data_IF_788736924307
#
_entry.id   IF_788736924307
#
_cell.length_a   1.000
_cell.length_b   1.000
_cell.length_c   1.000
_cell.angle_alpha   90.00
_cell.angle_beta   90.00
_cell.angle_gamma   90.00
#
_symmetry.space_group_name_H-M   'P 1'
#
loop_
_entity.id
_entity.type
_entity.pdbx_description
1 polymer ?
#
# COMPACT_ATOMS: atom_id res chain seq x y z
N UNK A 1 -8.94 -8.42 29.21
CA UNK A 1 -8.50 -8.40 28.23
C UNK A 1 -7.66 -7.13 28.80
N UNK A 2 -6.30 -6.83 28.87
CA UNK A 2 -5.69 -5.88 28.66
C UNK A 2 -5.83 -4.77 27.77
N UNK A 3 -6.33 -3.31 28.10
CA UNK A 3 -6.34 -2.53 26.73
C UNK A 3 -5.47 -2.10 26.48
N UNK A 4 -4.26 -2.82 25.46
CA UNK A 4 -3.13 -2.17 25.38
C UNK A 4 -3.52 -1.01 24.99
N UNK A 5 -2.39 0.52 25.02
CA UNK A 5 -2.25 1.88 24.88
C UNK A 5 -2.79 1.89 23.59
N UNK A 6 -2.78 2.42 22.30
CA UNK A 6 -2.88 2.63 21.29
C UNK A 6 -1.68 2.44 20.71
N UNK A 7 -0.65 3.68 20.99
CA UNK A 7 1.14 4.35 21.12
C UNK A 7 1.59 2.56 20.91
N UNK A 8 1.32 1.85 22.11
CA UNK A 8 2.01 0.84 22.30
C UNK A 8 1.72 -0.47 21.73
N UNK A 9 0.63 -0.16 21.32
CA UNK A 9 -0.07 -0.99 19.95
C UNK A 9 0.81 -1.06 18.87
N UNK A 10 0.99 0.33 18.32
CA UNK A 10 1.52 0.34 17.00
C UNK A 10 3.11 0.01 17.07
N UNK A 11 3.49 0.20 18.29
CA UNK A 11 5.36 0.32 18.64
C UNK A 11 5.58 -1.47 18.70
N UNK A 12 4.23 -1.98 18.95
CA UNK A 12 4.84 -3.99 19.08
C UNK A 12 4.24 -4.33 17.91
N UNK A 13 3.37 -3.67 16.48
CA UNK A 13 3.54 -4.10 15.80
C UNK A 13 4.83 -3.71 14.32
N UNK A 14 5.13 -2.73 14.77
CA UNK A 14 6.75 -2.13 14.52
C UNK A 14 7.77 -2.86 14.77
N UNK A 15 8.03 -3.30 16.25
CA UNK A 15 8.97 -4.66 16.48
C UNK A 15 8.48 -5.80 15.70
N UNK A 16 7.48 -6.13 15.32
CA UNK A 16 7.32 -7.40 14.59
C UNK A 16 7.47 -7.69 13.00
N UNK A 17 8.10 -6.03 12.38
CA UNK A 17 8.55 -5.99 11.26
C UNK A 17 10.03 -6.65 10.93
N UNK A 18 10.34 -7.13 10.11
CA UNK A 18 11.79 -7.78 10.04
C UNK A 18 12.88 -6.92 9.30
N UNK A 19 13.27 -6.04 9.77
CA UNK A 19 14.06 -5.01 9.04
C UNK A 19 15.37 -4.65 8.43
N UNK A 20 16.11 -5.77 8.77
CA UNK A 20 17.08 -6.51 8.13
C UNK A 20 16.96 -7.58 7.29
N UNK A 21 15.99 -8.84 7.98
CA UNK A 21 15.84 -10.20 7.06
C UNK A 21 14.86 -10.03 6.29
N UNK A 22 15.28 -11.07 5.35
CA UNK A 22 14.26 -11.35 4.49
C UNK A 22 13.45 -10.51 2.87
N UNK A 23 14.55 -10.52 2.05
CA UNK A 23 14.97 -10.14 0.77
C UNK A 23 13.65 -10.72 -0.02
N UNK A 24 13.96 -12.08 0.62
CA UNK A 24 12.61 -12.73 0.18
C UNK A 24 10.85 -11.81 -0.12
N UNK A 25 10.64 -11.78 1.63
CA UNK A 25 9.56 -11.03 1.59
C UNK A 25 9.24 -10.08 0.96
N UNK A 26 10.14 -9.36 0.77
CA UNK A 26 10.13 -7.68 -0.04
C UNK A 26 9.86 -7.85 -1.48
N UNK A 27 10.58 -8.90 -1.96
CA UNK A 27 10.96 -8.98 -3.21
C UNK A 27 8.99 -9.54 -3.57
N UNK A 28 8.56 -11.07 -2.81
CA UNK A 28 7.28 -11.20 -3.15
C UNK A 28 6.04 -9.97 -2.84
N UNK A 29 6.12 -9.14 -2.28
CA UNK A 29 5.03 -8.39 -1.52
C UNK A 29 5.72 -6.77 -2.87
N UNK A 30 6.40 -6.71 -3.80
CA UNK A 30 7.11 -5.47 -4.24
C UNK A 30 6.21 -4.50 -4.98
N UNK A 31 4.81 -5.11 -5.39
CA UNK A 31 3.55 -4.52 -6.35
C UNK A 31 2.51 -4.02 -4.41
N UNK A 32 2.65 -4.13 -3.77
CA UNK A 32 1.91 -3.69 -2.87
C UNK A 32 2.76 -2.94 -2.24
N UNK A 33 3.66 -3.12 -1.99
CA UNK A 33 4.91 -2.39 -1.03
C UNK A 33 4.78 -0.83 -2.30
N UNK A 34 5.07 -0.54 -3.67
CA UNK A 34 4.79 0.25 -4.30
C UNK A 34 3.51 1.19 -4.67
N UNK A 35 2.75 0.31 -4.01
CA UNK A 35 1.04 1.11 -3.87
C UNK A 35 0.84 1.79 -2.44
N UNK A 36 1.42 1.19 -1.19
CA UNK A 36 1.00 1.90 -0.18
C UNK A 36 2.43 3.03 -0.01
N UNK A 37 3.20 2.82 -0.23
CA UNK A 37 4.17 3.80 -0.35
C UNK A 37 3.81 5.03 -1.44
N UNK A 38 3.13 4.89 -2.64
CA UNK A 38 3.11 5.87 -3.21
C UNK A 38 1.28 6.45 -2.58
N UNK A 39 0.66 5.93 -2.32
CA UNK A 39 -0.57 6.62 -1.08
C UNK A 39 -0.25 6.97 0.17
N UNK A 40 0.64 6.76 0.74
CA UNK A 40 1.57 7.46 1.81
C UNK A 40 1.88 8.86 1.46
N UNK A 41 2.93 8.83 0.12
CA UNK A 41 2.77 10.25 -0.46
C UNK A 41 2.25 10.61 -0.76
N UNK A 42 0.91 10.28 -1.15
CA UNK A 42 0.07 11.08 -1.44
C UNK A 42 -1.21 11.69 -0.44
N UNK A 43 -1.32 10.72 0.86
CA UNK A 43 -1.71 11.17 2.37
C UNK A 43 -0.70 12.03 2.89
N UNK A 44 0.63 12.10 2.84
CA UNK A 44 1.48 13.22 3.46
C UNK A 44 1.64 14.28 2.62
N UNK A 45 1.19 14.25 1.55
CA UNK A 45 1.27 15.39 0.67
C UNK A 45 -0.14 16.47 1.62
N UNK A 46 -1.20 15.38 1.57
CA UNK A 46 -2.69 16.38 1.89
C UNK A 46 -2.43 16.54 3.09
N UNK A 47 -1.66 16.02 4.09
CA UNK A 47 -1.59 16.75 6.13
C UNK A 47 -0.59 17.70 5.46
N UNK A 48 0.56 17.44 4.81
CA UNK A 48 1.60 18.70 4.87
C UNK A 48 0.70 20.24 4.20
N UNK A 49 -0.04 19.88 3.11
CA UNK A 49 -0.60 20.93 2.36
C UNK A 49 -1.90 21.59 3.67
N UNK A 50 -2.12 20.85 4.44
CA UNK A 50 -3.72 21.52 5.42
C UNK A 50 -2.68 22.11 6.79
N UNK A 51 -1.93 21.79 6.87
CA UNK A 51 -1.34 22.40 8.21
C UNK A 51 -0.02 23.38 7.48
N UNK A 52 0.82 23.52 6.55
CA UNK A 52 1.31 24.63 5.99
C UNK A 52 2.49 24.00 6.21
N UNK A 53 2.98 22.34 6.08
CA UNK A 53 4.55 21.60 6.46
C UNK A 53 5.00 21.09 5.00
N UNK A 54 4.75 21.88 3.51
CA UNK A 54 4.92 21.29 2.54
C UNK A 54 6.64 21.54 2.20
N UNK A 55 7.79 21.79 3.23
CA UNK A 55 8.90 21.87 3.36
C UNK A 55 9.61 20.57 3.82
N UNK A 56 8.54 19.79 4.55
CA UNK A 56 9.00 18.33 5.47
C UNK A 56 8.25 17.71 4.80
N UNK A 57 7.58 17.32 3.75
CA UNK A 57 7.21 16.47 2.63
C UNK A 57 8.24 15.79 2.46
N UNK A 58 8.54 14.81 2.07
CA UNK A 58 7.20 13.73 2.21
C UNK A 58 7.45 13.12 3.61
N UNK A 59 8.88 12.60 4.16
CA UNK A 59 9.16 11.86 5.47
C UNK A 59 9.08 12.46 6.88
N UNK A 60 7.96 12.84 7.46
CA UNK A 60 7.59 14.27 8.51
C UNK A 60 6.96 12.92 9.85
N UNK A 61 7.12 13.86 10.60
CA UNK A 61 6.05 13.71 11.60
C UNK A 61 4.74 14.60 11.62
N UNK A 62 3.73 13.80 10.92
CA UNK A 62 2.61 14.92 11.06
C UNK A 62 1.86 15.45 12.49
N UNK A 63 2.36 14.55 13.58
CA UNK A 63 1.88 14.94 14.78
C UNK A 63 2.76 16.08 15.26
N UNK A 64 3.76 16.49 14.65
CA UNK A 64 4.46 17.91 15.31
C UNK A 64 3.64 19.45 14.43
N UNK A 65 2.65 19.26 14.06
CA UNK A 65 2.25 20.66 13.04
C UNK A 65 0.67 20.18 13.63
N UNK A 66 0.20 18.83 13.69
CA UNK A 66 -1.36 18.87 14.44
C UNK A 66 -1.58 19.35 15.49
N UNK A 67 -0.36 18.69 16.67
CA UNK A 67 -0.28 18.99 17.99
C UNK A 67 1.14 19.16 18.52
N UNK A 68 1.77 19.82 18.25
CA UNK A 68 2.90 20.37 18.95
C UNK A 68 3.15 20.01 20.68
N UNK A 69 2.82 20.12 20.77
CA UNK A 69 2.28 19.96 22.44
C UNK A 69 1.72 18.24 23.30
N UNK A 70 1.98 17.69 22.17
CA UNK A 70 1.60 15.81 22.60
C UNK A 70 2.70 15.50 22.68
N UNK A 71 2.24 14.62 24.17
CA UNK A 71 3.55 13.99 24.65
C UNK A 71 3.18 12.50 24.57
N UNK A 72 3.87 11.58 24.46
CA UNK A 72 3.70 9.95 24.77
C UNK A 72 3.79 9.89 26.10
N UNK A 73 3.12 8.65 26.43
CA UNK A 73 3.89 8.11 27.92
C UNK A 73 5.41 7.81 27.96
N UNK A 74 5.77 8.03 28.99
CA UNK A 74 7.48 8.71 29.26
C UNK A 74 8.20 6.60 28.97
N UNK A 75 6.99 5.65 29.51
CA UNK A 75 7.76 4.41 29.57
C UNK A 75 7.95 3.71 27.29
N UNK A 76 6.70 3.79 27.08
CA UNK A 76 6.54 4.10 25.50
C UNK A 76 7.35 4.63 25.17
N UNK A 77 7.91 6.22 25.22
CA UNK A 77 8.78 6.98 24.30
C UNK A 77 9.93 6.69 24.61
N UNK A 78 10.43 6.09 26.15
CA UNK A 78 11.63 5.32 25.92
C UNK A 78 11.86 4.07 25.32
N UNK A 79 11.55 2.95 25.28
CA UNK A 79 11.01 2.01 24.60
C UNK A 79 10.93 2.19 22.90
N UNK A 80 10.09 3.35 22.54
CA UNK A 80 10.62 3.82 21.00
C UNK A 80 12.07 4.01 20.76
N UNK A 81 12.64 5.46 21.56
CA UNK A 81 13.41 5.09 21.28
C UNK A 81 14.69 4.63 21.33
N UNK A 82 14.37 3.74 21.80
CA UNK A 82 15.70 2.39 21.80
C UNK A 82 15.55 1.46 20.87
N UNK A 83 14.16 1.29 20.57
CA UNK A 83 13.81 0.14 19.60
C UNK A 83 14.01 1.39 17.75
N UNK A 84 14.12 1.88 18.03
CA UNK A 84 14.41 2.91 16.45
C UNK A 84 15.60 3.07 16.34
N UNK A 85 16.47 3.21 17.75
CA UNK A 85 18.39 3.51 17.46
C UNK A 85 18.91 2.35 17.26
N UNK A 86 18.27 1.35 17.55
CA UNK A 86 18.72 -0.03 17.14
C UNK A 86 18.53 -1.33 16.07
N UNK A 87 17.07 -0.53 15.60
CA UNK A 87 16.28 -1.71 15.03
C UNK A 87 16.16 -1.25 13.64
N UNK A 88 16.05 0.62 13.73
CA UNK A 88 15.44 1.34 12.48
C UNK A 88 16.80 1.20 11.39
N UNK A 89 16.54 1.19 9.93
CA UNK A 89 17.87 1.24 8.81
C UNK A 89 18.51 2.94 8.52
N UNK A 90 17.21 3.59 8.49
CA UNK A 90 17.17 4.91 8.02
C UNK A 90 16.87 5.95 9.24
N UNK A 91 17.38 7.12 9.13
CA UNK A 91 16.67 8.20 9.76
C UNK A 91 15.13 8.71 9.44
N UNK A 92 14.82 8.58 8.24
CA UNK A 92 13.59 8.95 7.42
C UNK A 92 12.57 8.14 8.27
N UNK A 93 12.91 6.36 8.10
CA UNK A 93 12.07 5.53 8.50
C UNK A 93 12.17 6.03 9.93
N UNK A 94 13.09 6.26 10.87
CA UNK A 94 12.69 6.13 12.30
C UNK A 94 11.65 7.31 12.39
N UNK A 95 11.90 8.62 11.64
CA UNK A 95 11.12 9.98 11.46
C UNK A 95 9.39 9.33 11.88
N UNK A 96 9.45 8.42 10.51
CA UNK A 96 8.10 8.20 10.09
C UNK A 96 7.16 7.26 11.03
N UNK A 97 8.54 5.92 11.99
CA UNK A 97 7.73 5.17 12.76
C UNK A 97 7.59 6.01 14.03
N UNK A 98 8.34 7.22 14.53
CA UNK A 98 7.77 7.96 15.60
C UNK A 98 6.86 8.58 15.08
N UNK A 99 5.81 9.26 14.13
CA UNK A 99 5.14 9.80 13.65
C UNK A 99 3.97 9.01 13.98
N UNK A 100 4.23 7.62 13.37
CA UNK A 100 3.13 6.38 13.19
C UNK A 100 2.78 6.23 15.23
N UNK A 101 3.72 6.19 15.60
CA UNK A 101 3.26 6.16 17.07
C UNK A 101 2.42 6.85 17.58
N UNK A 102 2.82 8.23 17.71
CA UNK A 102 2.46 9.78 18.65
C UNK A 102 0.78 9.63 17.39
N UNK A 103 1.05 9.82 16.54
CA UNK A 103 -0.25 9.50 15.77
C UNK A 103 -1.40 8.90 16.66
N UNK A 104 -1.02 7.27 16.81
CA UNK A 104 -1.71 6.57 17.62
C UNK A 104 -2.53 6.84 18.30
N UNK A 105 -1.93 8.05 19.67
CA UNK A 105 -2.16 8.71 20.80
C UNK A 105 -3.74 9.74 20.25
N UNK A 106 -3.10 10.46 18.96
CA UNK A 106 -4.01 11.79 18.55
C UNK A 106 -5.50 11.00 18.02
N UNK A 107 -4.96 9.61 17.79
CA UNK A 107 -6.46 9.15 17.47
C UNK A 107 -7.34 8.46 18.38
N UNK A 108 -6.89 8.24 19.36
CA UNK A 108 -7.05 7.56 20.65
C UNK A 108 -8.21 8.82 21.53
N UNK A 109 -7.18 10.05 21.39
CA UNK A 109 -7.87 10.99 22.45
C UNK A 109 -8.87 11.61 21.47
N UNK A 110 -9.19 11.48 20.12
CA UNK A 110 -10.02 12.55 19.05
C UNK A 110 -9.32 13.44 18.81
N UNK A 111 -7.95 13.71 19.27
CA UNK A 111 -7.21 15.39 18.56
C UNK A 111 -6.93 15.26 17.82
N UNK A 112 -7.29 14.35 16.08
CA UNK A 112 -7.04 14.36 15.08
C UNK A 112 -7.81 15.76 14.61
N UNK A 113 -8.91 16.66 15.50
CA UNK A 113 -9.65 17.64 14.93
C UNK A 113 -10.57 17.14 13.97
N UNK A 114 -11.50 18.23 12.88
CA UNK A 114 -12.29 17.74 12.00
C UNK A 114 -12.19 17.50 10.89
N UNK A 115 -10.77 17.38 10.69
CA UNK A 115 -10.00 16.74 9.35
C UNK A 115 -10.55 15.75 8.87
N UNK A 116 -11.32 15.68 7.88
CA UNK A 116 -11.89 14.84 6.54
C UNK A 116 -10.78 13.89 6.22
N UNK A 117 -9.43 13.92 6.58
CA UNK A 117 -8.25 13.65 5.64
C UNK A 117 -8.26 12.15 6.01
N UNK A 118 -7.42 11.25 5.46
CA UNK A 118 -7.21 10.06 5.62
C UNK A 118 -6.04 9.64 6.77
N UNK A 119 -5.78 8.31 7.32
CA UNK A 119 -4.89 7.98 8.03
C UNK A 119 -3.29 8.23 7.38
N UNK A 120 -2.07 9.20 7.68
CA UNK A 120 -1.00 9.25 6.80
C UNK A 120 -0.50 7.76 7.13
N UNK A 121 -0.35 7.47 8.02
CA UNK A 121 0.59 6.37 8.40
C UNK A 121 0.40 4.91 8.41
N UNK A 122 -1.25 4.53 8.03
CA UNK A 122 -1.44 3.09 7.54
C UNK A 122 -0.70 2.51 6.82
N UNK A 123 -0.62 3.14 5.69
CA UNK A 123 -0.57 2.52 4.51
C UNK A 123 1.25 2.34 4.92
N UNK A 124 1.66 3.01 5.24
CA UNK A 124 3.35 2.95 5.83
C UNK A 124 3.61 1.78 6.91
N UNK A 125 2.60 1.44 7.60
CA UNK A 125 2.91 0.25 8.39
C UNK A 125 2.63 -0.67 7.64
N UNK A 126 1.86 -0.93 6.95
CA UNK A 126 1.32 -2.36 6.38
C UNK A 126 2.41 -2.35 5.23
N UNK A 127 3.18 -1.32 4.83
CA UNK A 127 4.28 -1.66 3.78
C UNK A 127 6.08 -1.76 4.63
N UNK A 128 5.87 -1.36 5.87
CA UNK A 128 6.95 -2.36 6.76
C UNK A 128 6.74 -3.68 6.89
N UNK A 129 5.94 -3.98 7.47
CA UNK A 129 4.72 -5.44 7.54
C UNK A 129 5.22 -6.11 6.54
N UNK A 130 4.99 -5.76 5.15
CA UNK A 130 5.19 -6.50 3.98
C UNK A 130 7.13 -6.66 3.39
N UNK A 131 8.14 -6.28 3.93
CA UNK A 131 9.30 -6.29 4.01
C UNK A 131 10.25 -5.41 4.44
N UNK A 132 10.11 -4.44 5.39
CA UNK A 132 10.91 -3.75 6.39
C UNK A 132 10.88 -2.22 5.39
N UNK A 133 11.92 -1.34 5.79
CA UNK A 133 12.19 -0.08 5.26
C UNK A 133 12.35 0.26 3.98
N UNK A 134 13.08 1.81 4.00
CA UNK A 134 13.13 2.16 2.45
C UNK A 134 14.16 2.47 3.00
N UNK A 135 14.97 3.05 1.24
CA UNK A 135 16.30 4.17 1.24
C UNK A 135 15.77 5.17 0.15
N UNK A 136 16.79 6.34 0.31
CA UNK A 136 16.68 7.21 -0.48
C UNK A 136 18.06 7.74 -1.00
N UNK A 137 17.11 7.33 -2.19
CA UNK A 137 18.75 8.44 -3.28
C UNK A 137 17.94 9.10 -4.25
N UNK A 138 18.51 8.70 -5.76
CA UNK A 138 18.17 8.99 -6.74
C UNK A 138 16.14 8.71 -6.74
N UNK A 139 16.39 7.58 -6.28
CA UNK A 139 14.80 6.54 -6.04
C UNK A 139 14.42 6.78 -4.54
N UNK A 140 13.27 6.37 -4.24
CA UNK A 140 12.83 5.36 -3.21
C UNK A 140 12.83 4.16 -3.44
N UNK A 141 13.69 3.60 -2.85
CA UNK A 141 13.88 2.32 -2.84
C UNK A 141 13.30 1.75 -1.95
N UNK A 142 12.78 0.46 -1.94
CA UNK A 142 11.71 -0.47 -1.43
C UNK A 142 12.39 -2.05 -1.19
N UNK A 143 13.29 -1.81 -1.42
CA UNK A 143 14.38 -3.48 -1.92
C UNK A 143 13.74 -4.27 -2.62
N UNK A 144 13.41 -4.21 -3.33
CA UNK A 144 13.27 -4.92 -4.51
C UNK A 144 12.36 -4.06 -6.03
N UNK A 145 11.82 -3.03 -5.33
CA UNK A 145 11.40 -2.17 -6.51
C UNK A 145 11.52 -0.86 -6.14
N UNK A 146 12.08 0.22 -6.98
CA UNK A 146 12.36 1.30 -6.99
C UNK A 146 11.34 2.44 -7.41
N UNK A 147 10.75 3.33 -6.85
CA UNK A 147 9.49 4.08 -7.14
C UNK A 147 10.48 5.75 -7.31
N UNK A 148 9.64 6.26 -8.22
CA UNK A 148 10.10 7.65 -8.40
C UNK A 148 9.60 9.00 -7.15
N UNK A 149 10.36 9.76 -7.12
CA UNK A 149 10.08 10.64 -6.13
C UNK A 149 8.41 11.17 -6.22
N UNK A 150 8.60 11.34 -7.51
CA UNK A 150 8.05 12.82 -8.33
C UNK A 150 8.15 14.17 -7.30
N UNK A 151 7.05 15.34 -7.48
CA UNK A 151 7.04 16.35 -6.54
C UNK A 151 5.44 16.20 -5.72
N UNK A 152 5.61 17.35 -5.06
CA UNK A 152 4.42 17.62 -4.17
C UNK A 152 3.35 17.62 -4.78
N UNK A 153 3.30 18.51 -5.77
CA UNK A 153 1.63 18.59 -6.33
C UNK A 153 1.22 16.96 -7.02
N UNK A 154 2.60 16.47 -7.89
CA UNK A 154 2.35 15.35 -8.61
C UNK A 154 1.40 14.25 -7.62
N UNK A 155 2.12 14.34 -6.31
CA UNK A 155 1.69 13.26 -5.32
C UNK A 155 0.34 13.45 -4.52
N UNK A 156 0.21 15.11 -4.16
CA UNK A 156 -1.36 15.66 -3.72
C UNK A 156 -2.53 15.58 -4.73
N UNK A 157 -2.31 15.32 -6.28
CA UNK A 157 -3.03 15.15 -7.21
C UNK A 157 -3.41 13.90 -7.51
N UNK A 158 -2.83 13.02 -6.97
CA UNK A 158 -2.21 11.60 -7.25
C UNK A 158 -4.36 11.01 -7.13
N UNK A 159 -4.07 9.62 -8.25
CA UNK A 159 -5.47 9.24 -7.83
C UNK A 159 -5.10 8.07 -6.54
N UNK A 160 -6.20 8.03 -5.56
CA UNK A 160 -6.20 7.06 -4.28
C UNK A 160 -5.92 5.91 -4.36
N UNK A 161 -5.11 5.27 -3.87
CA UNK A 161 -5.05 3.98 -3.99
C UNK A 161 -6.17 2.93 -2.50
N UNK A 162 -7.43 2.97 -2.86
CA UNK A 162 -8.61 2.28 -2.44
C UNK A 162 -8.41 1.78 -1.29
N UNK A 163 -7.82 0.42 -1.53
CA UNK A 163 -8.01 -0.62 -0.68
C UNK A 163 -6.32 -0.57 0.19
N UNK A 164 -6.51 -0.69 1.45
CA UNK A 164 -5.77 -1.47 2.25
C UNK A 164 -5.62 -2.60 2.94
N UNK A 165 -6.37 -3.35 2.64
CA UNK A 165 -7.17 -4.85 2.71
C UNK A 165 -5.88 -5.89 2.76
N UNK A 166 -5.70 -6.83 3.13
CA UNK A 166 -4.64 -7.36 3.07
C UNK A 166 -4.82 -8.46 1.95
N UNK A 167 -6.04 -9.35 2.33
CA UNK A 167 -6.26 -10.12 0.96
C UNK A 167 -6.66 -9.27 -0.52
N UNK A 168 -6.59 -8.03 -0.78
CA UNK A 168 -6.50 -7.34 -1.94
C UNK A 168 -4.82 -7.15 -2.21
N UNK A 169 -4.15 -6.83 -1.16
CA UNK A 169 -2.42 -6.51 -1.35
C UNK A 169 -2.10 -8.11 -1.49
N UNK A 170 -2.62 -9.04 -0.68
CA UNK A 170 -2.05 -10.12 -0.50
C UNK A 170 -2.33 -10.96 -2.58
N UNK A 171 -3.53 -10.56 -3.29
CA UNK A 171 -3.68 -10.79 -4.53
C UNK A 171 -3.12 -9.87 -5.47
N UNK A 172 -2.70 -8.80 -5.34
CA UNK A 172 -1.97 -7.81 -6.05
C UNK A 172 -0.37 -9.16 -6.25
N UNK A 173 0.05 -8.96 -5.31
CA UNK A 173 1.48 -9.90 -4.76
C UNK A 173 1.33 -11.26 -5.60
N UNK A 174 0.26 -11.57 -5.42
CA UNK A 174 0.33 -13.37 -5.86
C UNK A 174 0.55 -13.72 -6.97
N UNK A 175 1.90 -14.46 -7.10
CA UNK A 175 3.05 -14.90 -8.35
C UNK A 175 3.12 -13.46 -9.46
N UNK A 176 3.30 -12.45 -8.81
CA UNK A 176 3.25 -11.20 -9.35
C UNK A 176 4.25 -10.93 -10.30
N UNK A 177 5.61 -11.79 -10.35
CA UNK A 177 6.54 -11.93 -11.05
C UNK A 177 6.75 -11.59 -12.82
N UNK A 178 7.51 -10.77 -12.91
CA UNK A 178 7.90 -9.89 -14.36
C UNK A 178 6.43 -8.97 -14.20
N UNK A 179 6.80 -7.99 -15.84
CA UNK A 179 5.82 -7.43 -15.97
C UNK A 179 4.32 -7.89 -16.19
N UNK A 180 3.36 -6.73 -15.51
CA UNK A 180 2.42 -6.97 -15.62
C UNK A 180 1.03 -6.08 -16.05
N UNK A 181 0.02 -6.74 -17.35
CA UNK A 181 -0.77 -5.62 -17.70
C UNK A 181 -2.05 -6.55 -17.24
N UNK A 182 -3.00 -5.79 -17.09
CA UNK A 182 -4.32 -5.92 -15.90
C UNK A 182 -5.40 -5.53 -17.42
N UNK A 183 -6.53 -6.52 -17.16
CA UNK A 183 -7.70 -5.87 -18.23
C UNK A 183 -8.72 -6.22 -17.39
N UNK A 184 -9.71 -5.24 -18.05
CA UNK A 184 -11.07 -5.44 -17.56
C UNK A 184 -12.15 -6.27 -18.61
N UNK A 185 -12.87 -7.33 -18.44
CA UNK A 185 -13.52 -7.95 -18.98
C UNK A 185 -14.86 -7.17 -19.26
N UNK A 186 -15.60 -6.74 -20.44
CA UNK A 186 -16.42 -5.95 -20.39
C UNK A 186 -17.56 -6.17 -21.29
N UNK A 187 -18.69 -6.03 -21.24
CA UNK A 187 -20.12 -6.15 -22.24
C UNK A 187 -20.84 -5.18 -21.60
N UNK A 188 -22.33 -5.42 -22.56
CA UNK A 188 -23.46 -4.53 -22.07
C UNK A 188 -23.90 -5.02 -21.03
N UNK A 189 -24.01 -3.83 -20.29
CA UNK A 189 -24.46 -4.15 -18.27
C UNK A 189 -23.47 -4.25 -17.51
N UNK A 190 -21.91 -4.06 -18.25
CA UNK A 190 -20.60 -4.56 -17.39
C UNK A 190 -19.65 -3.66 -17.69
N UNK A 191 -19.49 -2.25 -17.89
CA UNK A 191 -18.41 -1.54 -18.14
C UNK A 191 -17.65 -1.21 -17.18
N UNK A 192 -16.41 -0.45 -17.59
CA UNK A 192 -15.02 -0.55 -17.15
C UNK A 192 -15.28 -0.22 -15.70
N UNK A 193 -16.07 0.54 -15.36
CA UNK A 193 -16.74 0.57 -13.78
C UNK A 193 -16.86 -0.08 -13.16
N UNK A 194 -17.75 -1.45 -13.55
CA UNK A 194 -18.30 -2.53 -13.22
C UNK A 194 -17.80 -3.82 -14.06
N UNK A 195 -16.44 -4.24 -14.23
CA UNK A 195 -16.43 -5.08 -15.17
C UNK A 195 -16.88 -6.70 -14.57
N UNK A 196 -17.31 -7.41 -16.13
CA UNK A 196 -17.63 -9.14 -15.40
C UNK A 196 -16.50 -9.87 -14.81
N UNK A 197 -15.34 -8.96 -14.62
CA UNK A 197 -14.14 -9.84 -14.24
C UNK A 197 -12.64 -8.85 -14.32
N UNK A 198 -11.72 -9.60 -14.04
CA UNK A 198 -10.47 -9.03 -14.35
C UNK A 198 -9.07 -10.39 -14.67
N UNK A 199 -8.87 -9.72 -15.43
CA UNK A 199 -7.34 -11.46 -15.91
C UNK A 199 -6.58 -10.00 -16.09
N UNK A 200 -5.08 -10.75 -16.19
CA UNK A 200 -3.66 -10.54 -16.18
C UNK A 200 -2.99 -10.88 -17.07
N UNK A 201 -2.06 -10.29 -17.94
CA UNK A 201 -0.96 -10.91 -18.66
C UNK A 201 0.42 -10.65 -17.87
N UNK A 202 0.89 -11.64 -17.76
CA UNK A 202 2.48 -11.51 -16.90
C UNK A 202 3.36 -11.78 -17.82
N UNK A 203 4.57 -11.14 -18.01
CA UNK A 203 5.59 -11.24 -18.96
C UNK A 203 6.95 -11.66 -18.24
N UNK A 204 7.31 -12.81 -17.81
CA UNK A 204 8.49 -13.76 -17.30
C UNK A 204 9.43 -13.98 -17.64
N UNK A 205 10.82 -13.66 -17.11
CA UNK A 205 11.61 -14.25 -17.50
C UNK A 205 12.33 -12.98 -18.84
N UNK A 206 13.66 -13.34 -19.57
CA UNK A 206 14.12 -12.58 -20.20
C UNK A 206 13.63 -12.79 -21.68
N UNK A 207 13.35 -14.06 -21.99
CA UNK A 207 12.22 -14.72 -22.98
C UNK A 207 10.85 -13.72 -22.84
N UNK A 208 10.67 -13.45 -22.03
CA UNK A 208 8.98 -13.04 -22.44
C UNK A 208 7.62 -14.13 -22.26
N UNK A 209 8.21 -15.20 -21.42
CA UNK A 209 7.28 -15.95 -21.15
C UNK A 209 5.81 -15.35 -20.80
N UNK A 210 4.48 -15.65 -21.40
CA UNK A 210 3.33 -15.03 -21.51
C UNK A 210 2.71 -15.92 -20.93
N UNK A 211 2.22 -15.79 -19.06
CA UNK A 211 1.34 -16.03 -18.50
C UNK A 211 0.27 -15.17 -17.91
N UNK A 212 -1.18 -15.96 -18.84
CA UNK A 212 -2.19 -15.24 -18.61
C UNK A 212 -3.60 -15.64 -17.62
N UNK A 213 -3.96 -15.21 -16.36
CA UNK A 213 -4.65 -15.26 -15.28
C UNK A 213 -5.43 -14.55 -15.27
N UNK A 214 -7.00 -15.58 -14.80
CA UNK A 214 -8.35 -14.38 -14.58
C UNK A 214 -8.13 -14.42 -13.04
N UNK A 215 -8.69 -13.23 -12.54
CA UNK A 215 -9.47 -13.30 -10.74
C UNK A 215 -10.20 -14.05 -10.70
N UNK A 216 -10.47 -15.14 -10.19
CA UNK A 216 -12.00 -15.94 -9.83
C UNK A 216 -12.42 -15.79 -8.81
N UNK A 217 -13.74 -16.31 -8.87
CA UNK A 217 -14.34 -16.52 -7.56
C UNK A 217 -13.76 -17.13 -6.44
N UNK A 218 -13.12 -17.96 -6.38
CA UNK A 218 -12.17 -18.03 -5.89
C UNK A 218 -11.21 -17.34 -4.62
N UNK A 219 -11.15 -16.05 -5.51
CA UNK A 219 -10.29 -14.71 -4.44
C UNK A 219 -8.92 -15.19 -5.32
N UNK A 220 -8.74 -15.92 -6.05
CA UNK A 220 -7.15 -15.79 -6.44
C UNK A 220 -6.90 -15.88 -8.05
N UNK A 221 -5.72 -15.49 -8.36
CA UNK A 221 -5.46 -15.62 -10.15
C UNK A 221 -5.22 -17.04 -10.40
N UNK A 222 -6.09 -17.48 -11.15
CA UNK A 222 -5.93 -18.82 -12.19
C UNK A 222 -5.43 -18.81 -13.14
N UNK A 223 -4.60 -19.64 -14.08
CA UNK A 223 -4.61 -19.70 -15.24
C UNK A 223 -5.42 -19.46 -16.39
N UNK A 224 -5.85 -18.80 -17.18
CA UNK A 224 -6.84 -18.93 -17.93
C UNK A 224 -6.15 -18.97 -19.83
N UNK A 225 -7.67 -19.22 -20.47
CA UNK A 225 -6.81 -19.05 -22.65
C UNK A 225 -7.34 -17.88 -23.05
N UNK A 226 -8.43 -16.83 -22.01
CA UNK A 226 -9.06 -15.61 -22.19
C UNK A 226 -8.15 -14.74 -23.51
N UNK A 227 -6.83 -14.19 -23.02
CA UNK A 227 -6.60 -13.58 -24.09
C UNK A 227 -6.19 -14.03 -25.40
N UNK A 228 -5.52 -15.41 -25.09
CA UNK A 228 -4.52 -16.11 -25.84
C UNK A 228 -5.88 -16.51 -27.31
N UNK A 229 -7.29 -16.77 -26.95
CA UNK A 229 -8.35 -16.85 -27.39
C UNK A 229 -9.24 -15.80 -28.07
N UNK A 230 -8.98 -14.59 -27.63
CA UNK A 230 -9.29 -13.46 -28.06
C UNK A 230 -8.51 -12.85 -29.22
N UNK A 231 -7.21 -13.04 -29.44
CA UNK A 231 -6.14 -12.95 -30.29
C UNK A 231 -6.37 -13.76 -31.06
N UNK A 232 -7.06 -14.94 -31.52
CA UNK A 232 -7.49 -15.73 -32.22
C UNK A 232 -8.95 -15.46 -32.96
N UNK A 233 -9.83 -14.17 -32.54
CA UNK A 233 -10.68 -14.01 -32.90
C UNK A 233 -11.64 -13.94 -32.08
N UNK A 234 -11.98 -14.81 -30.30
CA UNK A 234 -12.89 -16.02 -30.39
C UNK A 234 -13.49 -14.50 -28.96
N UNK A 235 -14.28 -13.59 -29.62
CA UNK A 235 -14.40 -12.55 -29.12
C UNK A 235 -15.77 -11.74 -28.92
N UNK A 236 -16.41 -12.88 -27.76
CA UNK A 236 -17.77 -13.08 -27.65
C UNK A 236 -17.82 -12.25 -26.06
N UNK A 237 -16.59 -11.72 -25.53
CA UNK A 237 -16.60 -11.08 -24.09
C UNK A 237 -15.35 -10.05 -24.86
N UNK A 238 -15.36 -8.34 -24.59
CA UNK A 238 -14.48 -7.41 -24.92
C UNK A 238 -14.04 -7.11 -23.47
N UNK A 239 -12.35 -6.59 -23.47
CA UNK A 239 -11.79 -6.26 -22.70
C UNK A 239 -10.97 -4.62 -23.20
N UNK A 240 -10.47 -4.03 -21.85
CA UNK A 240 -10.20 -2.73 -21.91
C UNK A 240 -8.78 -2.95 -20.73
N UNK A 241 -7.63 -2.96 -21.29
CA UNK A 241 -6.49 -2.37 -20.53
C UNK A 241 -7.25 -1.46 -19.33
N UNK A 242 -6.75 -2.18 -17.75
CA UNK A 242 -6.93 -0.88 -17.12
C UNK A 242 -5.73 -1.04 -15.67
N UNK A 243 -5.75 0.26 -14.83
CA UNK A 243 -4.20 0.23 -13.85
C UNK A 243 -4.28 -0.63 -13.06
N UNK A 244 -3.04 -0.49 -12.28
CA UNK A 244 -3.38 -1.75 -11.33
C UNK A 244 -4.26 -1.15 -9.86
N UNK A 245 -4.34 0.22 -9.86
CA UNK A 245 -5.21 0.46 -8.99
C UNK A 245 -6.63 0.06 -8.87
N UNK A 246 -7.11 0.11 -10.17
CA UNK A 246 -8.67 -0.12 -10.83
C UNK A 246 -8.23 -1.84 -10.64
N UNK A 247 -7.50 -2.87 -11.02
CA UNK A 247 -7.32 -3.95 -10.62
C UNK A 247 -7.88 -3.95 -8.95
N UNK A 248 -7.50 -3.32 -8.30
CA UNK A 248 -7.10 -3.73 -6.90
C UNK A 248 -8.31 -3.29 -6.38
N UNK A 249 -8.89 -1.93 -6.49
CA UNK A 249 -10.23 -1.91 -6.76
C UNK A 249 -11.59 -2.78 -6.43
N UNK A 250 -11.30 -3.74 -8.01
CA UNK A 250 -11.77 -4.73 -8.28
C UNK A 250 -11.97 -5.94 -7.36
N UNK A 251 -10.65 -6.16 -7.28
CA UNK A 251 -9.93 -7.60 -6.25
C UNK A 251 -11.33 -7.22 -4.59
N UNK A 252 -10.70 -6.11 -4.56
CA UNK A 252 -11.64 -5.47 -3.20
C UNK A 252 -13.25 -5.85 -2.85
N UNK A 253 -13.43 -5.25 -4.17
CA UNK A 253 -15.16 -5.62 -4.32
C UNK A 253 -15.45 -6.85 -4.30
N UNK A 254 -14.63 -7.44 -5.00
CA UNK A 254 -14.90 -8.81 -5.21
C UNK A 254 -14.95 -9.85 -3.67
N UNK A 255 -13.83 -9.96 -3.32
CA UNK A 255 -13.65 -10.26 -1.79
C UNK A 255 -14.41 -9.91 -0.88
N UNK A 256 -15.36 -8.63 -0.82
CA UNK A 256 -16.10 -7.79 0.64
C UNK A 256 -17.16 -8.53 -0.18
N UNK A 257 -17.82 -9.06 -1.41
CA UNK A 257 -19.17 -9.50 -2.06
C UNK A 257 -19.00 -10.90 -1.39
N UNK A 258 -18.03 -11.82 -1.68
CA UNK A 258 -18.18 -13.35 -1.50
C UNK A 258 -18.34 -13.19 -0.17
N UNK A 259 -17.34 -12.55 0.99
CA UNK A 259 -17.10 -12.78 2.05
C UNK A 259 -18.27 -12.39 3.29
N UNK A 260 -19.23 -11.67 2.10
CA UNK A 260 -20.28 -11.24 2.86
C UNK A 260 -21.84 -12.33 2.72
N UNK A 261 -21.28 -13.23 1.53
CA UNK A 261 -22.35 -14.31 1.23
C UNK A 261 -22.35 -15.74 2.37
N UNK A 262 -21.71 -15.52 3.24
CA UNK A 262 -22.15 -16.63 4.38
C UNK A 262 -22.96 -16.52 5.14
#
# INVERSE_FOLDING_TARGET
>A
MVNVEPSRAVLERLREVDWYGDWDKSSVHTRSRALLMREYLRRAAQWARAYGAQEEWPFFDVTEFVDPVLRLDPEVAADLEEFLANKVPTPSTARTCRGAVRWAVLKGEGRTGTSELPDPYEPLLLMYERGGGYSIEEFIDLYGVMIPYGNFESNLNAEPFLSLSLGTLDALDQDAAGRITYYAKISDGHPRSNPRGIVRRRLVGREGTTHDEAFTRNLRWEPTEYLRLYELGHNDVDHVEISEREAAAFIESAITRLAGTH
#
